data_IF_931861837459
#
_entry.id   IF_931861837459
#
_cell.length_a   1.000
_cell.length_b   1.000
_cell.length_c   1.000
_cell.angle_alpha   90.00
_cell.angle_beta   90.00
_cell.angle_gamma   90.00
#
_symmetry.space_group_name_H-M   'P 1'
#
loop_
_entity.id
_entity.type
_entity.pdbx_description
1 polymer ?
#
# COMPACT_ATOMS: atom_id res chain seq x y z
N UNK A 1 35.94 -20.20 -25.42
CA UNK A 1 37.13 -20.73 -24.29
C UNK A 1 37.08 -20.86 -22.51
N UNK A 2 37.48 -22.21 -22.91
CA UNK A 2 37.66 -22.85 -21.39
C UNK A 2 38.47 -22.26 -20.10
N UNK A 3 37.75 -22.86 -19.37
CA UNK A 3 37.99 -21.88 -17.90
C UNK A 3 38.50 -23.61 -16.95
N UNK A 4 40.29 -23.63 -17.16
CA UNK A 4 40.92 -24.45 -16.36
C UNK A 4 40.08 -24.39 -14.94
N UNK A 5 40.33 -25.97 -14.25
CA UNK A 5 39.75 -26.12 -13.03
C UNK A 5 40.57 -25.59 -11.69
N UNK A 6 42.03 -25.24 -11.58
CA UNK A 6 42.24 -25.12 -10.48
C UNK A 6 43.09 -23.83 -10.50
N UNK A 7 42.57 -23.26 -9.62
CA UNK A 7 42.36 -21.87 -8.82
C UNK A 7 44.37 -21.31 -8.64
N UNK A 8 44.64 -21.13 -9.44
CA UNK A 8 45.99 -20.29 -9.69
C UNK A 8 45.70 -18.77 -9.80
N UNK A 9 46.23 -18.20 -9.36
CA UNK A 9 46.51 -16.41 -9.73
C UNK A 9 47.87 -16.28 -10.90
N UNK A 10 47.37 -16.13 -11.80
CA UNK A 10 48.11 -15.47 -13.41
C UNK A 10 49.55 -14.21 -12.53
N UNK A 11 50.58 -14.34 -12.02
CA UNK A 11 51.37 -13.22 -11.81
C UNK A 11 51.79 -12.15 -13.06
N UNK A 12 51.43 -11.30 -13.22
CA UNK A 12 51.84 -9.88 -14.31
C UNK A 12 50.84 -9.10 -14.00
N UNK A 13 49.43 -8.82 -13.51
CA UNK A 13 48.41 -7.72 -13.74
C UNK A 13 49.20 -6.38 -12.69
N UNK A 14 49.20 -5.56 -13.50
CA UNK A 14 49.04 -4.18 -12.81
C UNK A 14 48.28 -3.42 -11.69
N UNK A 15 49.07 -3.19 -10.70
CA UNK A 15 48.21 -2.45 -9.18
C UNK A 15 47.31 -1.22 -10.36
N UNK A 16 45.96 -1.87 -10.49
CA UNK A 16 44.82 -0.52 -10.55
C UNK A 16 44.61 -0.19 -8.91
N UNK A 17 45.21 1.00 -8.87
CA UNK A 17 44.36 1.54 -7.87
C UNK A 17 43.31 1.48 -7.67
N UNK A 18 41.84 1.63 -6.27
CA UNK A 18 40.88 1.66 -6.85
C UNK A 18 40.33 2.80 -6.78
N UNK A 19 40.41 3.68 -8.14
CA UNK A 19 39.35 4.40 -8.31
C UNK A 19 38.24 4.45 -7.17
N UNK A 20 37.66 5.66 -6.80
CA UNK A 20 36.61 5.73 -5.43
C UNK A 20 35.40 5.48 -6.03
N UNK A 21 34.46 4.65 -5.44
CA UNK A 21 33.10 4.30 -5.18
C UNK A 21 32.48 5.69 -5.04
N UNK A 22 31.57 5.68 -6.24
CA UNK A 22 30.73 7.06 -5.57
C UNK A 22 29.98 7.02 -4.56
N UNK A 23 30.03 8.08 -3.49
CA UNK A 23 29.80 8.15 -2.36
C UNK A 23 28.18 7.96 -2.56
N UNK A 24 27.65 7.30 -2.37
CA UNK A 24 25.68 7.28 -2.17
C UNK A 24 25.47 6.93 -0.55
N UNK A 25 26.31 6.95 0.26
CA UNK A 25 25.85 6.66 2.25
C UNK A 25 25.79 8.39 1.95
N UNK A 26 24.49 8.76 2.02
CA UNK A 26 23.96 10.31 2.99
C UNK A 26 24.48 10.01 4.28
N UNK A 27 24.48 10.82 5.00
CA UNK A 27 25.23 11.00 6.36
C UNK A 27 24.29 10.90 7.08
N UNK A 28 23.95 9.62 7.65
CA UNK A 28 22.49 8.97 9.36
C UNK A 28 22.82 10.50 9.92
N UNK A 29 22.10 11.38 10.35
CA UNK A 29 21.75 12.06 11.54
C UNK A 29 21.45 11.22 12.46
N UNK A 30 21.84 11.08 13.50
CA UNK A 30 22.11 10.21 14.98
C UNK A 30 21.48 11.14 16.12
N UNK A 31 20.21 11.29 16.51
CA UNK A 31 19.65 12.01 17.50
C UNK A 31 19.74 11.23 18.67
N UNK A 32 20.24 11.52 19.92
CA UNK A 32 20.18 10.73 21.11
C UNK A 32 19.62 12.33 22.41
N UNK A 33 18.49 11.14 22.40
CA UNK A 33 17.29 11.62 23.87
C UNK A 33 18.31 11.95 25.35
N UNK A 34 17.85 13.14 25.76
CA UNK A 34 18.36 13.40 27.58
C UNK A 34 17.73 12.17 28.36
N UNK A 35 17.85 11.47 28.65
CA UNK A 35 17.18 10.09 29.62
C UNK A 35 17.24 10.51 31.02
N UNK A 36 16.12 10.38 31.56
CA UNK A 36 15.17 10.10 32.94
C UNK A 36 14.77 8.93 33.21
N UNK A 37 14.05 8.40 32.46
CA UNK A 37 12.99 7.68 32.64
C UNK A 37 12.96 6.62 31.09
N UNK A 38 12.73 5.31 31.25
CA UNK A 38 12.78 4.28 30.68
C UNK A 38 11.55 4.24 29.44
N UNK A 39 12.27 4.19 27.60
CA UNK A 39 10.47 4.17 27.33
C UNK A 39 9.67 3.50 27.22
N UNK A 40 8.09 3.63 27.34
CA UNK A 40 7.27 2.93 27.16
C UNK A 40 7.09 2.61 25.72
N UNK A 41 6.79 1.20 25.77
CA UNK A 41 6.31 0.49 24.37
C UNK A 41 5.47 1.44 23.88
N UNK A 42 5.91 1.55 22.30
CA UNK A 42 4.67 2.27 21.10
C UNK A 42 3.71 1.72 21.32
N UNK A 43 3.24 0.65 21.56
CA UNK A 43 1.57 -0.17 22.15
C UNK A 43 1.19 0.67 22.75
N UNK A 44 1.76 1.50 23.72
CA UNK A 44 1.14 2.50 24.81
C UNK A 44 0.47 3.63 24.30
N UNK A 45 0.95 3.91 23.36
CA UNK A 45 0.73 5.90 22.45
C UNK A 45 -0.45 5.19 21.15
N UNK A 46 -1.19 6.09 21.75
CA UNK A 46 -2.39 6.46 20.80
C UNK A 46 -1.11 6.92 19.51
N UNK A 47 -1.22 6.99 18.50
CA UNK A 47 -0.58 6.88 17.27
C UNK A 47 -1.34 8.78 16.63
N UNK A 48 -2.52 8.75 17.01
CA UNK A 48 -3.67 9.71 16.68
C UNK A 48 -3.20 11.34 17.76
N UNK A 49 -2.64 11.04 18.41
CA UNK A 49 -2.25 11.89 19.54
C UNK A 49 -0.74 12.70 18.96
N UNK A 50 0.04 11.80 18.27
CA UNK A 50 0.86 12.06 17.84
C UNK A 50 0.91 13.35 16.42
N UNK A 51 -0.49 13.54 15.97
CA UNK A 51 -0.79 14.10 15.06
C UNK A 51 -1.19 15.28 16.00
N UNK A 52 -0.57 16.51 15.82
CA UNK A 52 -0.88 17.70 16.63
C UNK A 52 -1.98 18.31 16.34
N UNK A 53 -3.28 17.65 15.58
CA UNK A 53 -4.45 17.83 15.08
C UNK A 53 -5.34 16.50 15.50
N UNK A 54 -6.76 17.20 16.07
CA UNK A 54 -7.89 16.62 16.05
C UNK A 54 -7.89 15.64 15.06
N UNK A 55 -8.63 14.34 14.99
CA UNK A 55 -9.03 13.61 14.04
C UNK A 55 -10.33 14.45 13.36
N UNK A 56 -10.66 14.44 12.10
CA UNK A 56 -11.53 15.05 11.50
C UNK A 56 -12.95 14.11 11.16
N UNK A 57 -13.50 14.66 11.95
CA UNK A 57 -15.11 13.84 11.77
C UNK A 57 -15.40 13.58 10.01
N UNK A 58 -15.64 12.94 9.48
CA UNK A 58 -16.16 13.07 7.89
C UNK A 58 -17.31 12.17 7.95
N UNK A 59 -18.35 13.18 7.21
CA UNK A 59 -19.86 12.66 6.51
C UNK A 59 -20.12 11.30 5.81
N UNK A 60 -20.31 10.67 6.86
CA UNK A 60 -20.70 9.08 6.42
C UNK A 60 -21.55 8.60 5.79
N UNK A 61 -22.90 9.80 5.58
CA UNK A 61 -24.05 9.44 4.26
C UNK A 61 -23.52 9.19 3.05
N UNK A 62 -22.07 9.69 2.70
CA UNK A 62 -21.94 9.17 1.74
C UNK A 62 -21.17 8.16 0.62
N UNK A 63 -20.37 7.67 2.00
CA UNK A 63 -19.92 6.16 2.11
C UNK A 63 -21.13 5.28 2.51
N UNK A 64 -21.85 5.16 3.47
CA UNK A 64 -23.22 4.70 3.11
C UNK A 64 -23.56 4.49 1.99
N UNK A 65 -24.52 5.65 1.66
CA UNK A 65 -24.84 5.36 0.22
C UNK A 65 -24.00 4.44 -1.01
N UNK A 66 -22.71 4.83 -0.95
CA UNK A 66 -21.86 4.10 -2.09
C UNK A 66 -21.86 2.54 -1.66
N UNK A 67 -21.46 2.26 -0.39
CA UNK A 67 -21.52 0.55 0.27
C UNK A 67 -22.77 -0.02 0.57
N UNK A 68 -23.63 0.17 1.01
CA UNK A 68 -24.43 -0.48 1.35
C UNK A 68 -25.50 -1.68 0.79
N UNK A 69 -25.72 -2.51 0.60
CA UNK A 69 -26.65 -3.49 -0.14
C UNK A 69 -25.39 -3.87 -0.94
N UNK A 70 -24.33 -3.41 -1.30
CA UNK A 70 -23.28 -2.94 -2.51
C UNK A 70 -22.34 -4.81 -2.54
N UNK A 71 -22.31 -5.32 -3.57
CA UNK A 71 -21.25 -6.34 -3.74
C UNK A 71 -19.69 -5.79 -3.90
N UNK A 72 -19.17 -5.79 -2.81
CA UNK A 72 -17.81 -5.30 -2.74
C UNK A 72 -16.03 -5.84 -2.92
N UNK A 73 -15.74 -5.73 -3.59
CA UNK A 73 -14.34 -6.36 -3.90
C UNK A 73 -13.25 -5.11 -3.37
N UNK A 74 -12.32 -5.42 -2.57
CA UNK A 74 -11.45 -5.00 -1.96
C UNK A 74 -10.10 -5.98 -2.52
N UNK A 75 -9.29 -5.51 -3.09
CA UNK A 75 -7.59 -5.78 -3.63
C UNK A 75 -6.67 -5.40 -2.29
N UNK A 76 -5.81 -6.43 -1.99
CA UNK A 76 -4.86 -5.92 -0.88
C UNK A 76 -5.55 -5.46 0.44
N UNK A 77 -6.19 -6.55 0.35
CA UNK A 77 -7.70 -6.08 1.42
C UNK A 77 -6.71 -7.13 3.10
N UNK A 78 -5.74 -6.93 3.10
CA UNK A 78 -5.01 -7.16 4.49
C UNK A 78 -3.94 -6.45 4.45
N UNK A 79 -3.85 -5.52 3.43
CA UNK A 79 -2.50 -4.52 3.78
C UNK A 79 -3.11 -3.26 4.65
N UNK A 80 -2.20 -2.30 5.10
CA UNK A 80 -2.54 -1.84 6.11
C UNK A 80 -3.88 -0.63 5.99
N UNK A 81 -3.82 -0.11 4.52
CA UNK A 81 -5.09 0.47 3.82
C UNK A 81 -6.09 -0.70 3.79
N UNK A 82 -5.81 -1.31 3.00
CA UNK A 82 -6.90 -2.69 2.55
C UNK A 82 -7.45 -2.95 4.12
N UNK A 83 -6.89 -3.53 5.12
CA UNK A 83 -7.80 -4.00 6.27
C UNK A 83 -8.69 -2.83 6.92
N UNK A 84 -8.21 -1.59 7.05
CA UNK A 84 -8.96 -0.77 7.48
C UNK A 84 -10.22 -0.47 6.77
N UNK A 85 -10.03 -0.40 4.70
CA UNK A 85 -10.73 0.08 4.02
C UNK A 85 -12.03 -1.72 4.36
N UNK A 86 -11.15 -2.22 4.29
CA UNK A 86 -12.69 -3.64 4.70
C UNK A 86 -13.27 -3.62 6.36
N UNK A 87 -12.64 -2.94 7.40
CA UNK A 87 -13.48 -3.31 8.44
C UNK A 87 -14.53 -1.88 8.05
N UNK A 88 -14.35 -0.82 7.56
CA UNK A 88 -14.88 0.79 7.35
C UNK A 88 -16.27 -0.08 6.05
N UNK A 89 -15.28 -0.77 5.31
CA UNK A 89 -16.66 -1.15 4.20
C UNK A 89 -17.78 -2.18 4.44
N UNK A 90 -17.12 -3.28 5.64
CA UNK A 90 -18.06 -4.08 6.63
C UNK A 90 -19.06 -3.37 7.53
N UNK A 91 -18.91 -2.55 8.10
CA UNK A 91 -19.54 -1.26 9.31
C UNK A 91 -20.72 -0.78 8.14
N UNK A 92 -20.49 -0.55 7.03
CA UNK A 92 -21.11 0.31 6.12
C UNK A 92 -22.46 -0.69 5.34
N UNK A 93 -22.55 -2.19 5.85
CA UNK A 93 -23.89 -3.26 5.29
C UNK A 93 -23.72 -3.85 4.14
N UNK A 94 -22.66 -4.13 3.33
CA UNK A 94 -22.56 -4.42 2.08
C UNK A 94 -23.41 -5.54 2.03
N UNK A 95 -24.09 -6.07 0.84
CA UNK A 95 -24.40 -7.59 0.91
C UNK A 95 -23.41 -8.53 0.61
N UNK A 96 -22.50 -8.45 0.16
CA UNK A 96 -21.10 -9.18 0.01
C UNK A 96 -19.76 -8.50 -0.27
N UNK A 97 -19.07 -8.44 0.70
CA UNK A 97 -17.82 -8.12 0.92
C UNK A 97 -16.25 -9.45 0.62
N UNK A 98 -15.70 -8.60 -0.70
CA UNK A 98 -14.52 -9.89 -1.41
C UNK A 98 -13.36 -9.38 -0.56
N UNK A 99 -12.68 -9.77 0.06
CA UNK A 99 -10.88 -9.65 0.15
C UNK A 99 -10.31 -10.40 -0.70
N UNK A 100 -9.48 -9.79 -1.28
CA UNK A 100 -8.32 -10.70 -2.35
C UNK A 100 -7.21 -10.21 -1.83
N UNK A 101 -6.14 -11.21 -1.14
CA UNK A 101 -4.79 -10.47 -0.91
C UNK A 101 -3.73 -11.58 -1.30
N UNK A 102 -2.41 -11.61 -1.93
CA UNK A 102 -1.91 -12.58 -2.03
C UNK A 102 -1.03 -13.16 -0.54
N UNK A 103 -0.86 -12.28 0.11
CA UNK A 103 -0.54 -12.63 1.44
C UNK A 103 -1.21 -13.28 2.08
N UNK A 104 -1.28 -14.96 2.61
CA UNK A 104 -1.61 -15.88 3.31
C UNK A 104 -1.96 -15.08 4.57
N UNK A 105 -1.07 -14.81 5.27
CA UNK A 105 -1.36 -14.24 6.39
C UNK A 105 -2.16 -13.27 6.69
N UNK A 106 -1.81 -12.24 5.81
CA UNK A 106 -2.71 -10.71 6.24
C UNK A 106 -4.08 -10.86 5.61
N UNK A 107 -4.35 -11.63 4.69
CA UNK A 107 -5.65 -12.27 4.32
C UNK A 107 -6.50 -12.87 5.49
N UNK A 108 -5.87 -13.95 6.11
CA UNK A 108 -6.74 -14.65 7.28
C UNK A 108 -6.44 -13.87 8.56
N UNK A 109 -6.13 -13.05 9.15
CA UNK A 109 -5.71 -11.81 10.44
C UNK A 109 -6.98 -10.95 9.97
N UNK A 110 -7.26 -10.24 8.49
CA UNK A 110 -8.42 -9.79 8.06
C UNK A 110 -9.53 -10.31 8.26
N UNK A 111 -9.56 -11.48 7.21
CA UNK A 111 -10.97 -12.60 7.20
C UNK A 111 -11.46 -12.88 8.88
N UNK A 112 -10.58 -13.49 9.80
CA UNK A 112 -10.63 -13.49 11.15
C UNK A 112 -11.06 -12.71 12.16
N UNK A 113 -10.71 -11.75 11.83
CA UNK A 113 -11.32 -10.44 12.52
C UNK A 113 -12.52 -10.21 12.00
N UNK A 114 -13.07 -10.06 11.15
CA UNK A 114 -14.19 -9.47 10.12
C UNK A 114 -15.52 -10.41 10.95
N UNK A 115 -15.43 -11.50 11.00
CA UNK A 115 -16.37 -13.00 11.07
C UNK A 115 -16.07 -12.86 12.38
N UNK A 116 -15.22 -12.66 13.44
CA UNK A 116 -15.38 -12.58 15.11
C UNK A 116 -16.47 -11.26 15.35
N UNK A 117 -16.34 -10.46 14.26
CA UNK A 117 -17.20 -9.18 14.57
C UNK A 117 -18.62 -9.39 14.18
N UNK A 118 -19.07 -10.15 12.96
CA UNK A 118 -19.82 -10.58 12.43
C UNK A 118 -19.89 -9.36 11.80
N UNK A 119 -19.38 -8.71 11.09
CA UNK A 119 -19.55 -8.19 10.38
C UNK A 119 -19.45 -8.51 8.37
N UNK A 120 -19.65 -7.69 7.57
CA UNK A 120 -19.00 -7.41 5.64
C UNK A 120 -20.59 -8.30 5.37
N UNK A 121 -22.00 -8.90 5.77
CA UNK A 121 -22.35 -9.73 5.29
C UNK A 121 -22.07 -11.12 4.66
N UNK A 122 -22.38 -11.21 3.47
CA UNK A 122 -21.66 -12.44 2.65
C UNK A 122 -19.61 -12.17 2.82
N UNK A 123 -19.52 -12.81 3.53
CA UNK A 123 -17.69 -12.48 3.15
C UNK A 123 -17.20 -13.76 2.57
N UNK A 124 -15.86 -13.30 1.46
CA UNK A 124 -15.79 -14.18 0.55
C UNK A 124 -14.34 -13.47 0.47
N UNK A 125 -13.30 -14.70 1.23
CA UNK A 125 -12.06 -14.68 0.80
C UNK A 125 -10.96 -15.24 0.14
N UNK A 126 -10.41 -14.60 -0.19
CA UNK A 126 -9.19 -15.30 -1.66
C UNK A 126 -8.00 -15.32 -1.47
N UNK A 127 -7.36 -16.00 -1.57
CA UNK A 127 -5.93 -15.96 -1.83
C UNK A 127 -5.03 -15.38 -3.51
N UNK A 128 -5.37 -14.13 -3.77
CA UNK A 128 -5.13 -14.01 -5.19
C UNK A 128 -4.10 -13.01 -5.29
N UNK A 129 -3.24 -13.14 -6.53
CA UNK A 129 -2.11 -12.32 -7.03
C UNK A 129 -2.89 -11.43 -7.78
N UNK A 130 -2.87 -10.12 -7.78
CA UNK A 130 -3.28 -9.31 -9.51
C UNK A 130 -2.85 -9.17 -10.16
N UNK A 131 -1.66 -10.14 -10.53
CA UNK A 131 -1.09 -10.45 -11.49
C UNK A 131 -1.04 -11.32 -12.56
N UNK A 132 -2.00 -12.63 -11.46
CA UNK A 132 -2.18 -13.78 -11.70
C UNK A 132 -3.87 -13.85 -12.64
N UNK A 133 -4.04 -13.39 -13.74
CA UNK A 133 -5.31 -12.85 -14.53
C UNK A 133 -6.35 -13.76 -14.20
N UNK A 134 -6.09 -15.69 -14.18
CA UNK A 134 -6.93 -16.59 -14.35
C UNK A 134 -7.43 -16.55 -12.82
N UNK A 135 -6.81 -16.70 -11.62
CA UNK A 135 -7.62 -16.12 -10.43
C UNK A 135 -8.19 -14.73 -9.84
N UNK A 136 -7.97 -13.91 -10.41
CA UNK A 136 -8.62 -12.82 -10.35
C UNK A 136 -9.91 -13.12 -11.36
N UNK A 137 -9.78 -13.59 -12.32
CA UNK A 137 -11.06 -13.26 -13.36
C UNK A 137 -12.02 -14.64 -12.45
N UNK A 138 -11.70 -15.83 -12.13
CA UNK A 138 -12.33 -16.71 -11.35
C UNK A 138 -12.99 -15.75 -10.06
N UNK A 139 -12.45 -15.13 -9.51
CA UNK A 139 -12.88 -14.08 -8.23
C UNK A 139 -13.88 -13.29 -8.78
N UNK A 140 -14.05 -12.47 -9.65
CA UNK A 140 -14.27 -11.28 -10.34
C UNK A 140 -16.00 -12.30 -10.84
N UNK A 141 -15.72 -13.21 -11.43
CA UNK A 141 -16.90 -14.39 -11.77
C UNK A 141 -17.37 -14.76 -10.64
N UNK A 142 -17.23 -15.02 -9.77
CA UNK A 142 -18.06 -15.79 -8.29
C UNK A 142 -18.37 -14.41 -7.48
N UNK A 143 -17.67 -13.11 -7.66
CA UNK A 143 -18.38 -12.04 -6.61
C UNK A 143 -19.13 -11.65 -7.39
N UNK A 144 -18.92 -11.08 -8.65
CA UNK A 144 -19.79 -10.15 -9.53
C UNK A 144 -20.08 -8.54 -8.91
N UNK A 145 -18.91 -7.80 -8.53
CA UNK A 145 -18.63 -6.94 -7.94
C UNK A 145 -19.31 -5.58 -8.39
N UNK A 146 -19.84 -5.13 -7.96
CA UNK A 146 -20.26 -3.49 -8.19
C UNK A 146 -19.73 -2.66 -7.70
N UNK A 147 -18.69 -2.78 -6.61
CA UNK A 147 -17.79 -1.87 -6.33
C UNK A 147 -16.50 -2.38 -6.18
N UNK A 148 -15.44 -1.85 -6.95
CA UNK A 148 -14.10 -2.56 -7.11
C UNK A 148 -12.69 -1.63 -6.32
N UNK A 149 -12.28 -1.91 -4.81
CA UNK A 149 -11.38 -0.97 -4.56
C UNK A 149 -10.12 -1.34 -4.40
N UNK A 150 -9.26 -1.07 -5.41
CA UNK A 150 -7.87 -1.31 -5.39
C UNK A 150 -6.55 -1.22 -4.80
N UNK A 151 -6.40 -1.76 -3.56
CA UNK A 151 -5.53 -0.90 -2.61
C UNK A 151 -3.79 -2.15 -2.85
N UNK A 152 -3.89 -2.94 -3.29
CA UNK A 152 -2.86 -3.70 -3.75
C UNK A 152 -1.60 -3.48 -4.54
N UNK A 153 -1.02 -3.28 -4.06
CA UNK A 153 0.80 -2.39 -4.30
C UNK A 153 2.05 -2.33 -3.60
N UNK A 154 3.10 -2.58 -4.04
CA UNK A 154 4.49 -2.45 -3.63
C UNK A 154 4.95 -1.06 -3.49
N UNK A 155 5.05 -0.23 -2.24
CA UNK A 155 4.94 0.95 -2.04
C UNK A 155 6.05 1.53 -1.29
N UNK A 156 6.93 0.25 -0.42
CA UNK A 156 8.76 0.69 0.16
C UNK A 156 9.50 1.50 -1.10
N UNK A 157 10.06 2.58 -0.86
CA UNK A 157 10.64 3.19 -2.08
C UNK A 157 12.01 2.65 -2.53
N UNK A 158 12.59 2.36 -1.43
CA UNK A 158 14.23 1.62 -1.50
C UNK A 158 14.16 0.32 -2.06
N UNK A 159 13.29 -0.48 -1.84
CA UNK A 159 12.93 -1.97 -2.11
C UNK A 159 12.79 -1.74 -3.52
N UNK A 160 11.46 -0.68 -3.72
CA UNK A 160 10.99 -0.59 -5.23
C UNK A 160 12.24 -0.01 -6.44
N UNK A 161 13.11 0.75 -6.11
CA UNK A 161 14.02 0.68 -6.92
C UNK A 161 14.98 -0.24 -7.20
N UNK A 162 15.11 -1.12 -6.22
CA UNK A 162 16.33 -2.18 -6.62
C UNK A 162 15.38 -3.17 -7.31
N UNK A 163 13.89 -3.15 -7.22
CA UNK A 163 13.48 -4.24 -7.86
C UNK A 163 12.26 -3.95 -9.15
N UNK A 164 12.92 -3.06 -9.93
CA UNK A 164 11.74 -2.04 -10.76
C UNK A 164 10.92 -3.19 -11.39
N UNK A 165 11.68 -4.20 -12.01
CA UNK A 165 10.28 -5.50 -12.40
C UNK A 165 9.25 -5.74 -11.68
N UNK A 166 9.63 -6.21 -10.61
CA UNK A 166 8.72 -6.69 -9.90
C UNK A 166 7.82 -5.54 -9.48
N UNK A 167 8.30 -4.24 -9.38
CA UNK A 167 7.49 -3.66 -8.97
C UNK A 167 6.15 -2.74 -10.33
N UNK A 168 6.95 -2.95 -11.20
CA UNK A 168 6.13 -2.49 -12.47
C UNK A 168 5.22 -3.83 -12.97
N UNK A 169 5.23 -4.64 -12.55
CA UNK A 169 4.16 -5.82 -12.62
C UNK A 169 3.00 -6.08 -11.78
N UNK A 170 3.53 -5.56 -10.32
CA UNK A 170 2.38 -5.49 -9.64
C UNK A 170 1.72 -4.01 -9.76
N UNK A 171 2.22 -3.34 -9.84
CA UNK A 171 1.93 -1.86 -9.56
C UNK A 171 1.12 -1.25 -11.27
N UNK A 172 1.52 -1.69 -11.75
CA UNK A 172 1.44 -1.29 -13.24
C UNK A 172 0.71 -2.41 -13.92
N UNK A 173 0.95 -3.71 -14.15
CA UNK A 173 0.33 -4.69 -15.02
C UNK A 173 -0.59 -5.32 -13.82
N UNK A 174 -0.52 -5.42 -13.19
CA UNK A 174 -1.62 -5.97 -11.69
C UNK A 174 -3.23 -4.90 -11.23
N UNK A 175 -2.45 -3.62 -11.30
CA UNK A 175 -3.83 -2.59 -11.54
C UNK A 175 -4.32 -2.64 -12.82
N UNK A 176 -3.83 -2.75 -14.36
CA UNK A 176 -4.53 -2.41 -15.39
C UNK A 176 -5.23 -4.06 -15.39
N UNK A 177 -5.00 -5.14 -14.92
CA UNK A 177 -5.68 -6.36 -15.11
C UNK A 177 -6.68 -6.19 -14.23
N UNK A 178 -6.66 -5.60 -12.63
CA UNK A 178 -8.00 -5.24 -11.91
C UNK A 178 -9.02 -3.87 -12.52
N UNK A 179 -8.48 -3.07 -13.33
CA UNK A 179 -9.13 -2.01 -14.03
C UNK A 179 -10.22 -2.82 -15.00
N UNK A 180 -9.57 -3.69 -15.95
CA UNK A 180 -9.83 -5.06 -17.31
C UNK A 180 -11.00 -5.64 -16.79
N UNK A 181 -10.84 -6.19 -15.13
CA UNK A 181 -11.91 -7.13 -14.70
C UNK A 181 -13.33 -6.64 -14.05
N UNK A 182 -13.01 -5.03 -13.68
CA UNK A 182 -14.17 -4.40 -13.50
C UNK A 182 -14.46 -3.75 -14.50
N UNK A 183 -13.91 -3.06 -15.75
CA UNK A 183 -14.96 -2.95 -17.00
C UNK A 183 -15.43 -3.99 -17.62
N UNK A 184 -15.05 -5.36 -17.51
CA UNK A 184 -15.51 -6.86 -17.97
C UNK A 184 -16.76 -6.79 -17.04
N UNK A 185 -16.77 -6.85 -15.92
CA UNK A 185 -17.68 -7.13 -14.21
C UNK A 185 -18.91 -6.04 -14.67
N UNK A 186 -18.70 -5.12 -15.51
CA UNK A 186 -19.66 -4.12 -15.72
C UNK A 186 -19.56 -3.26 -14.35
N UNK A 187 -18.58 -3.59 -13.15
CA UNK A 187 -18.67 -2.56 -12.05
C UNK A 187 -19.13 -1.11 -12.10
N UNK A 188 -19.80 -0.69 -11.40
CA UNK A 188 -20.37 0.54 -11.20
C UNK A 188 -19.44 1.45 -11.02
N UNK A 189 -18.31 1.27 -10.03
CA UNK A 189 -17.30 1.82 -9.61
C UNK A 189 -15.76 1.21 -9.63
N UNK A 190 -15.13 2.04 -10.01
CA UNK A 190 -13.34 0.89 -9.61
C UNK A 190 -13.03 2.54 -8.95
N UNK A 191 -12.31 2.13 -7.26
CA UNK A 191 -11.83 3.11 -6.64
C UNK A 191 -10.28 2.71 -6.37
N UNK A 192 -9.24 3.26 -6.87
CA UNK A 192 -7.87 3.45 -7.20
C UNK A 192 -7.55 3.91 -6.01
N UNK A 193 -6.28 3.17 -4.99
CA UNK A 193 -5.93 3.60 -3.78
C UNK A 193 -4.11 3.88 -4.83
N UNK A 194 -4.40 5.51 -4.71
CA UNK A 194 -3.05 6.30 -4.66
C UNK A 194 -2.21 7.25 -3.92
N UNK A 195 -1.26 7.65 -4.35
CA UNK A 195 -0.14 8.44 -2.94
C UNK A 195 0.08 9.81 -3.79
N UNK A 196 0.77 10.66 -2.66
CA UNK A 196 1.47 11.95 -2.96
C UNK A 196 2.28 11.94 -4.32
N UNK A 197 3.33 10.54 -3.82
CA UNK A 197 4.52 10.24 -4.59
C UNK A 197 3.79 10.02 -5.83
N UNK A 198 2.97 10.29 -6.44
CA UNK A 198 2.57 10.11 -8.25
C UNK A 198 2.08 11.28 -9.02
N UNK A 199 2.56 12.32 -7.78
CA UNK A 199 2.59 13.83 -8.30
C UNK A 199 3.85 13.88 -8.69
N UNK A 200 4.15 14.63 -9.82
CA UNK A 200 5.71 14.78 -10.60
C UNK A 200 6.80 13.96 -9.68
N UNK A 201 6.68 12.46 -10.10
CA UNK A 201 7.39 11.37 -9.42
C UNK A 201 8.65 11.38 -9.76
N UNK A 202 9.65 11.72 -8.62
CA UNK A 202 10.80 11.52 -8.54
C UNK A 202 11.35 10.06 -8.17
N UNK A 203 10.51 9.27 -8.19
CA UNK A 203 11.03 7.62 -7.46
C UNK A 203 10.47 6.89 -8.38
N UNK A 204 10.69 5.66 -9.03
CA UNK A 204 10.28 4.57 -10.05
C UNK A 204 8.70 4.02 -9.27
N UNK A 205 8.72 3.57 -7.67
CA UNK A 205 7.44 3.61 -6.86
C UNK A 205 6.62 4.93 -7.67
N UNK A 206 6.54 6.16 -7.49
CA UNK A 206 5.93 7.01 -7.79
C UNK A 206 5.68 6.42 -9.18
N UNK A 207 6.09 7.07 -9.97
CA UNK A 207 5.91 6.43 -11.33
C UNK A 207 4.86 5.60 -11.88
N UNK A 208 5.13 4.39 -11.03
CA UNK A 208 4.00 3.36 -11.35
C UNK A 208 2.98 3.26 -10.98
N UNK A 209 2.41 4.50 -9.81
CA UNK A 209 1.63 4.55 -9.73
C UNK A 209 0.84 5.68 -10.51
N UNK A 210 1.69 6.47 -10.88
CA UNK A 210 1.67 7.51 -11.79
C UNK A 210 0.66 6.88 -12.69
N UNK A 211 1.76 5.92 -13.98
CA UNK A 211 0.55 4.83 -14.71
C UNK A 211 -0.04 4.76 -14.61
N UNK A 212 -0.47 3.75 -13.74
CA UNK A 212 -2.00 3.20 -13.43
C UNK A 212 -2.84 4.32 -13.26
N UNK A 213 -2.63 5.64 -12.76
CA UNK A 213 -3.89 6.33 -12.44
C UNK A 213 -4.07 6.97 -14.18
N UNK A 214 -2.97 7.16 -15.19
CA UNK A 214 -3.65 7.69 -16.38
C UNK A 214 -4.24 6.36 -17.17
N UNK A 215 -3.92 4.92 -16.46
CA UNK A 215 -4.44 4.31 -17.19
C UNK A 215 -5.76 3.80 -16.99
N UNK A 216 -6.22 4.13 -15.86
CA UNK A 216 -7.70 4.10 -14.87
C UNK A 216 -8.29 5.66 -16.00
N UNK A 217 -8.02 7.19 -15.97
CA UNK A 217 -8.13 7.53 -16.35
C UNK A 217 -8.74 7.72 -17.68
N UNK A 218 -7.57 6.61 -18.52
CA UNK A 218 -8.06 6.63 -20.05
C UNK A 218 -9.47 5.61 -20.12
N UNK A 219 -9.60 4.67 -19.04
CA UNK A 219 -10.38 3.61 -19.06
C UNK A 219 -12.03 5.19 -18.76
N UNK A 220 -11.84 5.74 -17.81
CA UNK A 220 -13.23 6.81 -17.37
C UNK A 220 -13.46 7.38 -19.15
N UNK A 221 -12.36 7.72 -19.36
CA UNK A 221 -12.48 8.96 -20.75
C UNK A 221 -13.07 7.86 -22.03
N UNK A 222 -12.78 7.09 -22.13
CA UNK A 222 -13.39 5.72 -22.86
C UNK A 222 -15.00 5.56 -22.48
N UNK A 223 -15.42 6.30 -21.63
CA UNK A 223 -16.56 6.21 -21.54
C UNK A 223 -16.81 4.27 -20.81
N UNK A 224 -16.19 3.27 -20.73
CA UNK A 224 -16.65 2.25 -20.02
C UNK A 224 -17.81 2.57 -18.95
N UNK A 225 -18.45 1.49 -19.06
CA UNK A 225 -19.63 1.11 -17.99
C UNK A 225 -19.10 1.12 -16.66
N UNK A 226 -18.37 1.42 -16.50
CA UNK A 226 -16.97 1.55 -14.98
C UNK A 226 -17.15 3.12 -14.85
N UNK A 227 -17.44 3.63 -13.91
CA UNK A 227 -16.73 4.53 -13.19
C UNK A 227 -15.16 4.77 -12.30
N UNK A 228 -13.98 5.39 -13.06
CA UNK A 228 -12.86 5.04 -12.17
C UNK A 228 -12.40 6.31 -11.22
N UNK A 229 -12.56 6.53 -10.14
CA UNK A 229 -12.15 7.28 -9.36
C UNK A 229 -10.85 6.90 -8.56
N UNK A 230 -9.69 8.07 -8.65
CA UNK A 230 -8.56 8.20 -8.01
C UNK A 230 -8.47 8.89 -7.33
N UNK A 231 -8.26 7.98 -5.67
CA UNK A 231 -8.17 9.06 -4.51
C UNK A 231 -6.39 8.85 -4.13
N UNK A 232 -5.60 10.37 -4.09
CA UNK A 232 -4.68 10.62 -3.76
C UNK A 232 -4.05 11.03 -2.02
N UNK A 233 -3.67 10.50 -1.53
CA UNK A 233 -3.68 10.79 0.20
C UNK A 233 -2.00 10.93 0.35
N UNK A 234 -1.59 11.73 1.43
CA UNK A 234 0.03 11.69 2.07
C UNK A 234 0.44 10.00 2.39
N UNK A 235 1.31 10.57 4.23
CA UNK A 235 1.60 9.25 4.56
C UNK A 235 0.23 9.12 5.42
N UNK A 236 -0.01 7.96 5.99
CA UNK A 236 -0.61 7.19 6.75
C UNK A 236 0.42 7.20 7.96
N UNK A 237 -0.04 7.38 8.93
CA UNK A 237 0.86 7.38 10.31
C UNK A 237 0.60 6.06 10.99
N UNK A 238 1.65 5.12 11.24
CA UNK A 238 1.53 3.87 11.90
C UNK A 238 2.13 2.65 10.88
N UNK A 239 1.79 3.16 9.47
CA UNK A 239 1.31 1.84 8.45
C UNK A 239 2.69 1.03 8.17
N UNK A 240 2.26 -0.06 7.57
CA UNK A 240 3.53 -1.07 7.74
C UNK A 240 4.61 -0.64 6.87
N UNK A 241 5.98 -1.16 7.80
CA UNK A 241 6.75 0.03 7.02
C UNK A 241 7.26 1.02 6.78
N UNK A 242 6.42 2.09 8.01
CA UNK A 242 6.44 3.63 7.90
C UNK A 242 7.66 3.79 9.05
N UNK A 243 7.83 5.63 9.04
CA UNK A 243 8.78 6.01 9.97
C UNK A 243 8.58 5.74 11.74
N UNK A 244 7.02 5.66 11.57
CA UNK A 244 7.17 6.14 13.45
C UNK A 244 7.30 4.31 13.92
N UNK A 245 7.43 2.58 13.39
CA UNK A 245 7.42 1.50 13.73
C UNK A 245 9.12 1.66 13.83
N UNK A 246 9.56 2.05 12.59
CA UNK A 246 10.95 2.48 12.69
C UNK A 246 11.45 2.91 14.02
N UNK A 247 11.18 4.28 14.09
CA UNK A 247 11.22 4.21 15.31
C UNK A 247 11.15 4.45 16.44
N UNK A 248 10.13 3.50 16.22
CA UNK A 248 9.88 2.91 17.88
C UNK A 248 10.76 1.71 18.13
N UNK A 249 11.02 0.52 17.05
CA UNK A 249 12.20 -0.12 16.92
C UNK A 249 13.67 0.48 17.75
N UNK A 250 14.18 1.37 17.17
CA UNK A 250 15.40 2.16 17.18
C UNK A 250 15.06 2.73 18.88
N UNK A 251 14.12 3.41 18.85
CA UNK A 251 13.70 3.82 20.52
C UNK A 251 13.83 2.59 21.84
N UNK A 252 13.23 1.43 21.45
CA UNK A 252 13.45 0.31 22.17
C UNK A 252 14.65 -0.41 22.14
N UNK A 253 15.20 -0.58 21.26
CA UNK A 253 16.53 -0.96 21.28
C UNK A 253 18.01 -0.27 21.92
N UNK A 254 17.28 0.85 22.25
CA UNK A 254 18.62 1.94 23.33
C UNK A 254 19.08 3.00 22.17
N UNK A 255 18.58 2.63 20.96
CA UNK A 255 19.64 3.08 19.77
C UNK A 255 19.21 4.44 19.47
N UNK A 256 20.17 5.60 18.49
CA UNK A 256 19.73 6.75 18.34
C UNK A 256 18.92 6.71 17.42
N UNK A 257 17.79 7.57 17.05
CA UNK A 257 16.73 7.35 16.06
C UNK A 257 17.73 7.83 14.81
N UNK A 258 17.06 7.28 13.34
CA UNK A 258 17.80 7.73 11.95
C UNK A 258 16.85 8.73 11.64
N UNK A 259 17.33 9.98 11.27
CA UNK A 259 16.20 10.48 10.38
C UNK A 259 17.47 11.31 8.42
N UNK A 260 16.74 10.75 7.51
CA UNK A 260 17.24 11.06 6.33
C UNK A 260 17.81 12.23 6.38
N UNK A 261 16.97 13.17 6.73
CA UNK A 261 17.04 14.75 6.28
C UNK A 261 17.08 15.89 7.68
N UNK A 262 17.37 16.75 8.23
CA UNK A 262 17.11 17.61 8.94
C UNK A 262 15.47 18.32 8.38
N UNK A 263 15.84 18.90 7.11
CA UNK A 263 14.34 19.86 6.77
C UNK A 263 13.37 18.74 6.42
N UNK A 264 13.43 17.44 6.23
CA UNK A 264 12.36 16.53 5.55
C UNK A 264 10.71 16.88 5.96
N UNK A 265 9.92 17.40 5.52
CA UNK A 265 8.77 17.24 5.92
C UNK A 265 7.75 16.40 5.53
N UNK A 266 6.63 15.78 5.96
CA UNK A 266 5.86 15.25 5.35
C UNK A 266 4.36 15.33 6.08
N UNK A 267 3.79 15.25 5.33
CA UNK A 267 2.41 14.80 5.69
C UNK A 267 1.35 14.09 5.83
N UNK A 268 0.69 13.79 7.27
CA UNK A 268 0.38 12.69 7.98
C UNK A 268 -1.24 12.64 7.98
N UNK A 269 -1.69 12.06 7.95
CA UNK A 269 -2.85 11.26 8.68
C UNK A 269 -3.10 9.77 9.41
N UNK A 270 -4.80 9.73 10.06
CA UNK A 270 -4.08 8.85 10.32
C UNK A 270 -5.19 7.50 9.02
N UNK A 271 -5.10 6.24 9.42
CA UNK A 271 -5.36 5.50 8.63
C UNK A 271 -7.11 5.29 8.76
N UNK A 272 -7.79 5.57 9.40
CA UNK A 272 -9.07 5.49 9.18
C UNK A 272 -9.62 6.73 8.72
N UNK A 273 -8.96 7.96 8.96
CA UNK A 273 -9.12 9.30 8.20
C UNK A 273 -9.07 9.05 6.27
N UNK A 274 -7.91 8.49 6.43
CA UNK A 274 -7.39 7.99 5.15
C UNK A 274 -8.64 7.53 4.38
N UNK A 275 -8.85 6.33 5.19
CA UNK A 275 -9.87 4.87 4.19
C UNK A 275 -11.61 5.80 4.28
N UNK A 276 -11.72 6.81 5.33
CA UNK A 276 -13.30 7.31 5.34
C UNK A 276 -13.62 8.77 3.73
N UNK A 277 -12.22 9.50 3.87
CA UNK A 277 -12.15 10.22 2.63
C UNK A 277 -11.87 9.05 1.28
N UNK A 278 -11.37 7.65 1.29
CA UNK A 278 -11.78 7.34 0.14
C UNK A 278 -12.99 6.70 -0.11
N UNK A 279 -14.03 6.67 0.65
CA UNK A 279 -15.13 5.96 0.71
C UNK A 279 -16.15 7.34 0.44
N UNK A 280 -15.27 7.77 1.12
CA UNK A 280 -16.50 9.09 0.49
C UNK A 280 -16.55 9.99 -0.76
N UNK A 281 -15.02 9.86 -1.25
CA UNK A 281 -15.13 10.40 -2.83
C UNK A 281 -15.11 9.21 -4.06
N UNK A 282 -15.43 8.21 -3.39
CA UNK A 282 -15.76 7.16 -4.31
C UNK A 282 -17.43 7.26 -5.61
#
# INVERSE_FOLDING_TARGET
>A
MEFPPDGRRLKGAPEMKPQGAPALFKRIFRFRPKADRAPAALKDFDIAQLLNRPQRRIDQRAARKFVNGKRVLITGAGGTIGSELARQTAALAPSRLALLDNSEFNLYQIDMELREKGLGGDLFSSLTDVCRNEHLSRAFDIVKPEIVIHAAAYKHVPIVEENRCAAAMVNVMGAKLVFDAATRAKAETAVFISTDKAVNPTSFMGATKRIAELYAQALDIAQSDTRFVTVRFGNVFGSTGSVAPLFARQIAAGGPVTVTHPDIKRYFMTTAEAVELVLQAA
#
